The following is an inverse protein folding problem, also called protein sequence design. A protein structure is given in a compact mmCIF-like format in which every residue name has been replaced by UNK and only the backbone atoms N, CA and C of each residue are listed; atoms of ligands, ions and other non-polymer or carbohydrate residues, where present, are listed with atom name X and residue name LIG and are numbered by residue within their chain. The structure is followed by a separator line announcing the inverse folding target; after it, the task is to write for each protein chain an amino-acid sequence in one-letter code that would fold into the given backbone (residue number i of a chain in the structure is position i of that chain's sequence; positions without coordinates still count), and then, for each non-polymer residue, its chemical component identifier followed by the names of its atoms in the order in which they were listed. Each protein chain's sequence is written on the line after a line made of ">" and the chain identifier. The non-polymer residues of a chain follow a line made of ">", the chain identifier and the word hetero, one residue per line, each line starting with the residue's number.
data_IF_991108680688
#
_entry.id   IF_991108680688
#
_cell.length_a   1.000
_cell.length_b   1.000
_cell.length_c   1.000
_cell.angle_alpha   90.00
_cell.angle_beta   90.00
_cell.angle_gamma   90.00
#
_symmetry.space_group_name_H-M   'P 1'
#
loop_
_entity.id
_entity.type
_entity.pdbx_description
1 polymer ?
#
# COMPACT_ATOMS: atom_id res chain seq x y z
N UNK A 1 5.45 16.63 11.95
CA UNK A 1 6.47 16.27 13.02
C UNK A 1 5.09 15.62 14.41
N UNK A 2 6.15 15.05 15.17
CA UNK A 2 5.02 14.56 16.66
C UNK A 2 4.25 15.56 16.79
N UNK A 3 4.47 16.98 16.85
CA UNK A 3 3.69 18.00 17.67
C UNK A 3 2.55 18.13 16.84
N UNK A 4 2.49 17.85 15.68
CA UNK A 4 1.52 17.89 14.66
C UNK A 4 0.56 16.44 14.54
N UNK A 5 1.04 15.39 15.36
CA UNK A 5 0.34 13.89 15.87
C UNK A 5 1.23 13.14 14.63
N UNK A 6 2.18 13.22 14.21
CA UNK A 6 2.86 12.68 13.33
C UNK A 6 3.82 11.55 14.10
N UNK A 7 3.26 9.79 13.58
CA UNK A 7 3.88 8.43 14.43
C UNK A 7 4.55 7.30 13.11
N UNK A 8 5.28 7.29 13.91
CA UNK A 8 5.88 5.77 12.79
C UNK A 8 4.27 4.82 12.46
N UNK A 9 4.54 4.09 11.25
CA UNK A 9 3.62 3.07 10.68
C UNK A 9 2.34 3.98 10.29
N UNK A 10 2.84 5.81 10.25
CA UNK A 10 1.51 6.35 9.21
C UNK A 10 1.44 6.82 7.65
N UNK A 11 0.69 6.15 7.36
CA UNK A 11 1.00 6.19 5.65
C UNK A 11 0.77 7.73 5.29
N UNK A 12 1.99 8.24 3.46
CA UNK A 12 1.72 8.90 3.57
C UNK A 12 1.53 9.02 2.17
N UNK A 13 0.39 9.64 1.73
CA UNK A 13 -0.45 9.32 0.11
C UNK A 13 -0.30 10.82 -0.32
N UNK A 14 -0.57 10.78 -1.82
CA UNK A 14 -1.15 12.43 -2.59
C UNK A 14 -2.43 12.37 -3.05
N UNK A 15 -2.89 13.00 -3.99
CA UNK A 15 -4.32 12.77 -4.50
C UNK A 15 -3.96 12.07 -5.48
N UNK A 16 -2.70 11.79 -5.94
CA UNK A 16 -2.50 10.97 -7.24
C UNK A 16 -2.02 9.51 -6.80
N UNK A 17 -1.86 8.98 -5.88
CA UNK A 17 -1.43 7.83 -5.00
C UNK A 17 -0.82 7.63 -3.90
N UNK A 18 -0.09 6.68 -3.76
CA UNK A 18 1.09 6.63 -2.31
C UNK A 18 2.15 6.42 -2.40
N UNK A 19 2.62 6.95 -1.64
CA UNK A 19 3.95 7.66 -1.01
C UNK A 19 4.79 6.88 -0.49
N UNK A 20 4.92 6.81 0.93
CA UNK A 20 5.25 6.08 1.36
C UNK A 20 4.68 5.53 2.79
N UNK A 21 5.66 5.68 3.48
CA UNK A 21 5.33 4.90 5.18
C UNK A 21 6.21 5.59 6.13
N UNK A 22 5.53 6.66 7.40
CA UNK A 22 6.36 7.30 8.34
C UNK A 22 7.60 6.08 8.83
N UNK A 23 8.65 6.38 9.03
CA UNK A 23 9.93 5.18 9.61
C UNK A 23 10.10 6.19 10.89
N UNK A 24 9.92 7.19 11.02
CA UNK A 24 10.33 8.20 12.16
C UNK A 24 10.03 9.27 12.12
N UNK A 25 9.83 10.32 13.58
CA UNK A 25 9.35 11.50 13.68
C UNK A 25 10.13 12.17 14.67
N UNK A 26 10.66 13.16 14.25
CA UNK A 26 10.53 14.14 15.69
C UNK A 26 9.24 15.25 15.51
N UNK A 27 9.57 16.31 16.66
CA UNK A 27 9.03 17.27 17.18
C UNK A 27 8.26 18.12 15.84
N UNK A 28 8.80 18.25 14.74
CA UNK A 28 8.40 19.22 13.65
C UNK A 28 9.20 18.66 12.55
N UNK A 29 9.82 17.04 12.19
CA UNK A 29 9.88 16.51 10.64
C UNK A 29 9.76 15.15 10.88
N UNK A 30 9.24 14.24 9.81
CA UNK A 30 9.18 12.73 10.27
C UNK A 30 9.77 11.87 8.66
N UNK A 31 10.76 11.57 8.73
CA UNK A 31 11.55 10.54 7.83
C UNK A 31 10.32 9.41 7.36
N UNK A 32 9.94 9.58 6.04
CA UNK A 32 9.21 8.70 5.05
C UNK A 32 9.83 7.52 4.49
N UNK A 33 9.95 6.72 4.36
CA UNK A 33 10.36 5.44 3.91
C UNK A 33 9.32 5.10 2.30
N UNK A 34 10.04 5.36 1.16
CA UNK A 34 9.06 5.59 0.10
C UNK A 34 8.58 3.83 0.00
N UNK A 35 7.49 3.70 -0.73
CA UNK A 35 7.06 2.32 -1.85
C UNK A 35 7.75 1.62 -2.54
N UNK A 36 8.81 2.63 -3.01
CA UNK A 36 9.89 1.90 -3.53
C UNK A 36 11.21 1.53 -2.65
N UNK A 37 10.36 0.48 -1.94
CA UNK A 37 11.82 -0.07 -1.15
C UNK A 37 11.08 -1.48 -0.66
N UNK A 38 12.40 -2.46 -1.45
CA UNK A 38 11.31 -4.04 -1.31
C UNK A 38 11.23 -4.58 -0.04
N UNK A 39 11.26 -3.88 1.34
CA UNK A 39 11.04 -4.23 2.66
C UNK A 39 9.27 -3.45 2.48
N UNK A 40 8.93 -2.65 2.26
CA UNK A 40 7.60 -1.82 2.19
C UNK A 40 6.34 -2.88 1.65
N UNK A 41 5.28 -4.02 2.31
CA UNK A 41 4.58 -4.64 1.78
C UNK A 41 3.25 -3.74 2.38
N UNK A 42 2.20 -3.85 1.34
CA UNK A 42 1.35 -3.08 1.37
C UNK A 42 0.81 -4.01 0.75
N UNK A 43 -0.96 -4.28 1.41
CA UNK A 43 -2.70 -4.60 1.19
C UNK A 43 -2.79 -4.00 0.25
N UNK A 44 -3.08 -4.28 -0.88
CA UNK A 44 -3.85 -3.81 -2.02
C UNK A 44 -5.20 -4.75 -2.58
N UNK A 45 -6.22 -3.92 -3.32
CA UNK A 45 -7.06 -4.64 -4.01
C UNK A 45 -7.44 -4.50 -4.99
N UNK A 46 -7.60 -5.40 -5.92
CA UNK A 46 -8.39 -4.51 -7.15
C UNK A 46 -9.50 -4.31 -6.96
N UNK A 47 -10.01 -2.82 -7.68
CA UNK A 47 -11.34 -2.15 -7.57
C UNK A 47 -12.54 -3.04 -8.42
N UNK A 48 -12.24 -3.47 -9.50
CA UNK A 48 -13.26 -4.19 -10.38
C UNK A 48 -13.59 -5.97 -9.40
N UNK A 49 -13.12 -5.97 -8.88
CA UNK A 49 -13.32 -7.51 -8.43
C UNK A 49 -13.33 -8.13 -6.97
N UNK A 50 -12.42 -7.10 -6.38
CA UNK A 50 -12.42 -6.85 -5.07
C UNK A 50 -11.39 -8.17 -4.09
N UNK A 51 -10.91 -8.30 -5.03
CA UNK A 51 -9.78 -9.17 -4.43
C UNK A 51 -8.41 -9.08 -4.43
N UNK A 52 -7.83 -9.06 -3.19
CA UNK A 52 -6.77 -8.50 -2.48
C UNK A 52 -5.41 -9.20 -2.96
N UNK A 53 -4.31 -8.80 -2.77
CA UNK A 53 -2.90 -9.17 -2.75
C UNK A 53 -1.66 -8.44 -2.19
N UNK A 54 -0.92 -8.35 -2.31
CA UNK A 54 0.58 -7.49 -1.92
C UNK A 54 1.02 -6.39 -2.68
N UNK A 55 1.34 -5.49 -2.19
CA UNK A 55 2.17 -4.75 -3.10
C UNK A 55 3.60 -4.96 -2.40
N UNK A 56 4.13 -5.11 -3.37
CA UNK A 56 6.07 -5.48 -3.39
C UNK A 56 6.47 -4.56 -4.27
N UNK A 57 7.79 -3.40 -4.59
CA UNK A 57 8.58 -2.96 -5.47
C UNK A 57 9.88 -3.97 -5.32
N UNK A 58 9.80 -4.63 -6.57
CA UNK A 58 10.72 -5.76 -6.63
C UNK A 58 11.58 -5.19 -7.92
N UNK A 59 10.58 -4.40 -9.06
CA UNK A 59 11.25 -4.32 -10.14
C UNK A 59 12.60 -3.49 -10.72
N UNK A 60 13.05 -2.88 -9.78
CA UNK A 60 14.07 -2.08 -10.06
C UNK A 60 13.60 -0.41 -10.42
N UNK A 61 12.64 -0.47 -11.17
CA UNK A 61 11.52 0.62 -12.14
C UNK A 61 11.00 1.84 -10.92
N UNK A 62 10.96 2.70 -10.38
CA UNK A 62 9.97 3.84 -9.61
C UNK A 62 8.84 3.61 -9.90
N UNK A 63 8.42 3.58 -11.89
CA UNK A 63 6.96 3.85 -12.21
C UNK A 63 6.51 2.45 -12.06
N UNK A 64 7.04 0.99 -11.62
CA UNK A 64 6.39 -0.64 -11.56
C UNK A 64 6.42 -0.86 -10.72
N UNK A 65 5.44 -1.57 -9.88
CA UNK A 65 5.63 -2.49 -8.31
C UNK A 65 4.79 -4.06 -9.29
N UNK A 66 4.82 -4.87 -7.98
CA UNK A 66 4.25 -6.49 -8.15
C UNK A 66 3.36 -6.28 -7.82
N UNK A 67 2.51 -6.97 -7.81
CA UNK A 67 1.82 -7.45 -6.49
C UNK A 67 1.33 -8.94 -6.73
N UNK A 68 1.98 -9.35 -5.08
CA UNK A 68 2.09 -10.98 -5.19
C UNK A 68 0.07 -11.26 -4.56
N UNK A 69 0.55 -12.16 -4.26
CA UNK A 69 -0.50 -13.67 -3.25
C UNK A 69 -2.21 -12.95 -4.29
N UNK A 70 -2.26 -12.95 -5.08
CA UNK A 70 -3.38 -12.68 -6.22
C UNK A 70 -3.45 -14.51 -6.52
N UNK A 71 -4.88 -15.10 -6.24
CA UNK A 71 -5.00 -16.46 -6.84
C UNK A 71 -5.02 -16.63 -8.08
N UNK A 72 -4.61 -17.35 -8.71
CA UNK A 72 -4.47 -17.83 -10.12
C UNK A 72 -6.24 -17.80 -11.14
N UNK A 73 -7.17 -18.28 -10.01
CA UNK A 73 -8.83 -18.27 -10.80
C UNK A 73 -9.20 -16.69 -10.67
N UNK A 74 -8.23 -15.69 -10.04
CA UNK A 74 -9.01 -14.27 -10.32
C UNK A 74 -9.14 -13.69 -11.42
N UNK A 75 -9.73 -13.56 -12.03
CA UNK A 75 -10.31 -12.66 -13.09
C UNK A 75 -9.07 -11.52 -13.13
N UNK A 76 -8.58 -11.39 -13.23
CA UNK A 76 -7.11 -10.19 -13.38
C UNK A 76 -7.12 -10.08 -14.85
N UNK A 77 -6.86 -8.50 -15.50
CA UNK A 77 -6.66 -8.12 -16.78
C UNK A 77 -5.48 -6.85 -16.40
N UNK A 78 -4.88 -6.54 -18.01
CA UNK A 78 -4.13 -5.40 -18.36
C UNK A 78 -5.40 -4.27 -18.00
N UNK A 79 -5.22 -2.91 -17.83
CA UNK A 79 -6.11 -2.43 -17.61
C UNK A 79 -6.73 -2.23 -16.09
N UNK A 80 -7.19 -2.58 -14.96
CA UNK A 80 -7.35 -3.04 -13.62
C UNK A 80 -7.08 -2.00 -12.80
N UNK A 81 -7.87 -1.29 -12.31
CA UNK A 81 -7.07 -0.26 -11.67
C UNK A 81 -6.89 -0.97 -9.78
N UNK A 82 -5.69 -0.51 -9.52
CA UNK A 82 -5.18 -1.31 -7.95
C UNK A 82 -5.39 0.10 -6.95
N UNK A 83 -5.90 -0.27 -6.07
CA UNK A 83 -6.40 0.46 -4.76
C UNK A 83 -5.67 0.02 -3.55
N UNK A 84 -5.59 0.86 -2.19
CA UNK A 84 -5.05 0.32 -0.82
C UNK A 84 -6.64 -0.41 -0.61
N UNK A 85 -6.20 -1.32 0.29
CA UNK A 85 -7.25 -2.27 0.93
C UNK A 85 -7.33 -2.10 2.73
N UNK A 86 -6.28 -0.83 2.84
CA UNK A 86 -6.69 -0.24 4.29
C UNK A 86 -6.67 -1.58 5.20
N UNK A 87 -6.28 -2.99 5.20
CA UNK A 87 -6.13 -3.78 6.09
C UNK A 87 -4.84 -3.67 7.01
N UNK A 88 -3.75 -3.16 6.81
CA UNK A 88 -3.27 -3.37 7.61
C UNK A 88 -2.46 -1.62 8.25
N UNK A 89 -4.38 -0.91 8.30
CA UNK A 89 -4.08 0.07 9.10
C UNK A 89 -3.07 1.48 8.77
N UNK A 90 -1.73 1.35 8.14
CA UNK A 90 -1.23 1.65 7.40
C UNK A 90 -1.42 3.08 6.23
N UNK A 91 -2.76 2.41 5.46
CA UNK A 91 -3.29 3.29 4.75
C UNK A 91 -4.65 3.66 4.57
N UNK A 92 -5.49 4.44 4.40
CA UNK A 92 -6.95 4.88 4.19
C UNK A 92 -7.46 3.66 3.28
N UNK A 93 -8.54 3.23 2.85
CA UNK A 93 -8.99 2.13 2.22
C UNK A 93 -9.69 3.43 0.84
N UNK A 94 -9.42 2.51 -0.56
CA UNK A 94 -9.42 3.46 -1.73
C UNK A 94 -8.56 4.32 -2.44
N UNK A 95 -7.39 4.50 -1.87
CA UNK A 95 -6.14 5.20 -2.47
C UNK A 95 -5.86 4.74 -3.71
N UNK A 96 -5.82 5.09 -4.89
CA UNK A 96 -5.43 4.50 -6.14
C UNK A 96 -3.69 4.10 -5.83
N UNK A 97 -3.57 3.42 -6.16
CA UNK A 97 -1.81 2.45 -6.23
C UNK A 97 -1.24 2.82 -7.68
N UNK A 98 -1.96 2.05 -8.74
CA UNK A 98 -1.71 1.93 -10.08
C UNK A 98 -2.79 1.38 -10.82
N UNK A 99 -2.15 1.05 -12.00
CA UNK A 99 -2.78 0.46 -12.92
C UNK A 99 -2.17 -1.22 -13.43
N UNK A 100 -2.93 -2.36 -13.34
CA UNK A 100 -2.52 -3.75 -14.20
C UNK A 100 -1.76 -3.48 -15.57
N UNK A 101 -0.70 -3.75 -15.53
CA UNK A 101 0.13 -3.52 -16.78
C UNK A 101 0.14 -4.76 -17.63
N UNK A 102 0.43 -5.91 -16.96
CA UNK A 102 0.98 -7.30 -17.24
C UNK A 102 0.59 -8.30 -16.40
N UNK A 103 -0.04 -9.49 -16.72
CA UNK A 103 -0.48 -10.67 -15.75
C UNK A 103 0.24 -11.70 -16.11
N UNK A 104 1.36 -12.36 -15.29
CA UNK A 104 1.77 -12.97 -15.91
C UNK A 104 1.16 -14.63 -14.99
N UNK A 105 1.24 -15.74 -15.31
CA UNK A 105 0.63 -16.86 -14.59
C UNK A 105 1.59 -18.39 -14.82
N UNK A 106 2.51 -18.36 -14.01
CA UNK A 106 3.84 -19.11 -14.10
C UNK A 106 3.95 -20.78 -13.96
N UNK A 107 4.13 -21.52 -14.37
CA UNK A 107 3.82 -22.65 -14.67
C UNK A 107 4.29 -23.41 -13.30
N UNK A 108 3.41 -23.98 -12.64
CA UNK A 108 3.41 -24.47 -11.15
C UNK A 108 3.15 -23.55 -10.11
N UNK A 109 3.00 -22.46 -9.91
CA UNK A 109 2.92 -21.28 -9.19
C UNK A 109 1.23 -21.91 -8.90
N UNK A 110 1.04 -21.13 -7.92
CA UNK A 110 -0.32 -21.32 -7.44
C UNK A 110 -1.13 -20.01 -7.69
N UNK A 111 -0.35 -18.51 -8.00
CA UNK A 111 -0.69 -17.22 -7.94
C UNK A 111 -0.17 -16.55 -8.94
N UNK A 112 -0.89 -15.65 -9.29
CA UNK A 112 -0.51 -14.58 -10.26
C UNK A 112 0.86 -14.16 -10.01
N UNK A 113 1.19 -13.19 -11.17
CA UNK A 113 2.45 -12.02 -11.07
C UNK A 113 1.71 -11.05 -11.81
N UNK A 114 1.29 -10.01 -10.85
CA UNK A 114 0.70 -8.96 -11.72
C UNK A 114 2.24 -7.93 -11.82
N UNK A 115 2.08 -7.26 -12.59
CA UNK A 115 2.72 -6.08 -13.06
C UNK A 115 1.50 -4.86 -12.75
N UNK A 116 2.07 -3.70 -11.66
CA UNK A 116 1.39 -2.50 -12.13
C UNK A 116 2.43 -1.33 -12.50
N UNK A 117 1.53 -0.57 -12.74
CA UNK A 117 2.27 0.93 -13.21
C UNK A 117 1.80 1.87 -12.08
N UNK A 118 2.28 2.20 -11.07
CA UNK A 118 2.45 3.65 -10.07
C UNK A 118 1.68 4.39 -10.68
N UNK A 119 0.43 4.85 -10.31
CA UNK A 119 -0.14 6.37 -10.55
C UNK A 119 0.23 7.80 -10.00
N UNK A 120 1.20 7.55 -9.10
CA UNK A 120 2.48 8.77 -8.40
C UNK A 120 3.34 8.47 -9.01
N UNK A 121 3.91 9.85 -9.46
CA UNK A 121 5.71 10.17 -9.74
C UNK A 121 6.53 10.37 -8.40
N UNK A 122 6.60 9.32 -8.08
CA UNK A 122 7.99 9.39 -6.55
C UNK A 122 9.13 9.70 -6.71
N UNK A 123 9.34 10.15 -8.15
CA UNK A 123 10.63 10.68 -8.93
C UNK A 123 10.58 12.62 -8.52
N UNK A 124 9.19 13.00 -8.70
CA UNK A 124 9.10 14.39 -8.20
C UNK A 124 8.83 14.86 -6.86
N UNK A 125 9.47 15.96 -6.22
CA UNK A 125 9.04 15.98 -4.79
C UNK A 125 7.98 17.06 -4.44
N UNK A 126 6.92 16.26 -4.50
CA UNK A 126 5.31 17.20 -4.24
C UNK A 126 4.93 17.72 -2.99
N UNK A 127 3.86 18.22 -2.87
CA UNK A 127 3.06 18.47 -1.07
C UNK A 127 2.36 17.47 -0.92
N UNK A 128 2.92 16.68 -0.57
CA UNK A 128 2.35 15.27 0.51
C UNK A 128 1.62 15.13 1.55
N UNK A 129 0.37 14.39 2.10
CA UNK A 129 -0.13 14.24 2.70
C UNK A 129 -0.31 13.24 3.61
N UNK A 130 -0.01 13.46 5.07
CA UNK A 130 0.26 12.07 6.32
C UNK A 130 -1.32 11.69 6.51
N UNK A 131 -1.73 10.76 6.40
CA UNK A 131 -3.20 9.86 6.81
C UNK A 131 -2.64 9.29 7.96
N UNK A 132 -3.46 9.04 8.72
CA UNK A 132 -3.54 8.31 10.15
C UNK A 132 -4.89 7.69 10.32
N UNK A 133 -5.16 6.92 10.97
CA UNK A 133 -6.57 5.94 10.96
C UNK A 133 -6.60 6.60 13.03
N UNK A 134 -7.47 8.14 12.92
CA UNK A 134 -8.13 8.14 14.10
C UNK A 134 -8.72 6.96 15.28
N UNK A 135 -9.33 6.32 14.51
CA UNK A 135 -9.94 4.69 15.33
C UNK A 135 -8.82 3.45 15.62
N UNK A 136 -7.83 3.67 15.38
CA UNK A 136 -6.55 2.61 15.10
C UNK A 136 -6.60 2.46 16.74
N UNK A 137 -6.51 3.23 17.72
CA UNK A 137 -5.86 2.92 18.82
C UNK A 137 -7.55 2.28 19.26
N UNK A 138 -8.74 2.53 19.50
CA UNK A 138 -9.74 1.78 20.04
C UNK A 138 -10.43 0.75 19.53
N UNK A 139 -9.70 0.59 18.14
CA UNK A 139 -9.72 -1.21 17.50
C UNK A 139 -8.82 -1.89 17.78
N UNK A 140 -7.43 -1.61 18.02
CA UNK A 140 -6.45 -2.96 18.38
C UNK A 140 -6.54 -2.42 20.06
N UNK A 141 -7.22 -1.31 21.24
CA UNK A 141 -7.54 -2.47 22.56
C UNK A 141 -8.81 -3.01 22.12
N UNK A 142 -9.97 -3.04 21.21
CA UNK A 142 -10.60 -4.06 21.06
C UNK A 142 -10.11 -5.59 21.05
N UNK A 143 -9.02 -5.33 20.29
CA UNK A 143 -8.80 -6.74 19.50
C UNK A 143 -8.11 -7.43 20.67
N UNK A 144 -7.35 -6.66 21.54
CA UNK A 144 -6.66 -7.31 22.69
C UNK A 144 -7.16 -7.55 23.78
N UNK A 145 -8.53 -7.31 24.08
CA UNK A 145 -9.29 -7.72 24.84
C UNK A 145 -10.21 -9.23 24.32
N UNK A 146 -10.05 -9.56 23.07
CA UNK A 146 -10.58 -11.03 22.97
C UNK A 146 -9.12 -12.21 22.92
N UNK A 147 -8.13 -11.62 23.42
CA UNK A 147 -7.22 -12.82 23.18
C UNK A 147 -7.05 -13.09 24.77
N UNK A 148 -7.55 -12.55 25.70
CA UNK A 148 -7.25 -12.25 27.62
C UNK A 148 -8.45 -13.59 27.72
N UNK A 149 -9.45 -13.59 27.13
CA UNK A 149 -10.78 -14.64 27.86
C UNK A 149 -9.97 -16.44 27.00
#
# INVERSE_FOLDING_TARGET
>A
GTREGVAADMGVITAEGIVGVVQEASPHFAAVKSILNPDIRTSVRLRRTGHFGLLVWDTGDPRTASVADIAKHVPVQPGDTVETRGADGTFPTGVPVGVVTEVGSPPGDNYLQVRVRLTEDLTRAGPVQIVFDLMRLERDSLGQDLLEE
#
